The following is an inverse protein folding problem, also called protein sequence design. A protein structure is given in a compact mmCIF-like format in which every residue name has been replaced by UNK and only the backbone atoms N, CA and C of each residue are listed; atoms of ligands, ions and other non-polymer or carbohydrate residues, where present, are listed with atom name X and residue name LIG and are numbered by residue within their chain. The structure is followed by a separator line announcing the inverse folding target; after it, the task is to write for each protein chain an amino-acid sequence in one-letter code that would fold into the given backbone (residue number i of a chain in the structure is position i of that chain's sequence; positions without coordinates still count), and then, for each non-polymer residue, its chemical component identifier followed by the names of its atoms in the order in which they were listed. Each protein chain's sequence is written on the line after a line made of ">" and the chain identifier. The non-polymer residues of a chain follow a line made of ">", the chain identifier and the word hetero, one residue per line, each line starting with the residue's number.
data_IF_202854859082
#
_entry.id   IF_202854859082
#
_cell.length_a   1.000
_cell.length_b   1.000
_cell.length_c   1.000
_cell.angle_alpha   90.00
_cell.angle_beta   90.00
_cell.angle_gamma   90.00
#
_symmetry.space_group_name_H-M   'P 1'
#
loop_
_entity.id
_entity.type
_entity.pdbx_description
1 polymer ?
#
# COMPACT_ATOMS: atom_id res chain seq x y z
N UNK A 1 17.17 -17.05 12.80
CA UNK A 1 16.29 -16.61 12.02
C UNK A 1 16.76 -15.14 11.67
N UNK A 2 16.70 -13.99 12.35
CA UNK A 2 16.82 -12.62 11.79
C UNK A 2 17.65 -12.57 11.05
N UNK A 3 19.09 -12.84 10.92
CA UNK A 3 20.50 -12.76 10.12
C UNK A 3 20.06 -13.48 8.47
N UNK A 4 19.14 -14.57 8.57
CA UNK A 4 19.27 -15.40 7.59
C UNK A 4 18.09 -14.27 6.06
N UNK A 5 17.28 -13.74 6.85
CA UNK A 5 16.27 -13.19 6.44
C UNK A 5 17.20 -11.97 6.01
N UNK A 6 18.11 -11.11 6.60
CA UNK A 6 18.83 -9.80 6.25
C UNK A 6 20.02 -10.36 5.15
N UNK A 7 20.49 -11.66 4.89
CA UNK A 7 21.28 -12.35 3.85
C UNK A 7 20.59 -12.79 2.43
N UNK A 8 19.27 -13.22 2.80
CA UNK A 8 18.50 -13.20 1.86
C UNK A 8 17.91 -11.90 0.86
N UNK A 9 17.58 -10.61 1.62
CA UNK A 9 17.60 -9.86 1.32
C UNK A 9 18.78 -8.74 0.73
N UNK A 10 19.93 -9.22 1.25
CA UNK A 10 21.13 -8.66 0.93
C UNK A 10 21.58 -9.52 -0.53
N UNK A 11 21.36 -10.93 -0.98
CA UNK A 11 22.10 -11.80 -2.02
C UNK A 11 20.75 -11.34 -3.07
N UNK A 12 19.72 -10.18 -3.06
CA UNK A 12 19.05 -9.69 -4.41
C UNK A 12 19.59 -8.81 -5.08
N UNK A 13 20.56 -8.19 -4.42
CA UNK A 13 21.45 -7.44 -4.84
C UNK A 13 22.47 -6.76 -5.96
N UNK A 14 22.43 -8.35 -6.66
CA UNK A 14 23.39 -8.33 -7.69
C UNK A 14 23.45 -7.91 -9.23
N UNK A 15 21.73 -7.90 -9.75
CA UNK A 15 21.69 -7.52 -10.99
C UNK A 15 20.57 -6.50 -11.29
N UNK A 16 21.74 -5.59 -12.25
CA UNK A 16 21.09 -4.07 -12.30
C UNK A 16 20.57 -4.05 -13.51
N UNK A 17 19.70 -4.33 -14.54
CA UNK A 17 19.64 -3.64 -15.90
C UNK A 17 17.92 -4.07 -16.04
N UNK A 18 17.35 -2.94 -16.42
CA UNK A 18 15.71 -3.43 -16.61
C UNK A 18 15.52 -3.70 -17.63
N UNK A 19 15.89 -5.29 -17.96
CA UNK A 19 15.99 -5.79 -18.87
C UNK A 19 14.77 -7.20 -18.67
N UNK A 20 13.79 -7.88 -19.35
CA UNK A 20 13.31 -9.37 -18.99
C UNK A 20 14.07 -10.36 -18.14
N UNK A 21 13.96 -10.87 -17.00
CA UNK A 21 14.79 -11.43 -16.38
C UNK A 21 14.89 -10.75 -15.38
N UNK A 22 14.48 -9.46 -14.82
CA UNK A 22 14.76 -8.59 -13.23
C UNK A 22 13.85 -9.21 -12.61
N UNK A 23 13.97 -8.72 -11.16
CA UNK A 23 13.47 -9.00 -10.56
C UNK A 23 12.72 -7.31 -9.89
N UNK A 24 11.69 -7.27 -9.96
CA UNK A 24 11.16 -5.60 -9.34
C UNK A 24 10.91 -5.67 -7.52
N UNK A 25 12.10 -5.15 -6.79
CA UNK A 25 11.50 -4.99 -5.67
C UNK A 25 11.65 -3.58 -5.42
N UNK A 26 10.06 -3.00 -4.73
CA UNK A 26 9.54 -1.92 -4.32
C UNK A 26 8.77 -1.56 -3.22
N UNK A 27 8.23 -0.38 -2.93
CA UNK A 27 7.14 -0.20 -2.07
C UNK A 27 6.36 1.60 -1.65
N UNK A 28 5.70 1.47 -1.16
CA UNK A 28 5.51 3.04 -0.64
C UNK A 28 5.22 2.91 1.12
N UNK A 29 5.72 4.03 1.47
CA UNK A 29 5.53 4.55 2.89
C UNK A 29 4.37 6.01 2.75
N UNK A 30 3.72 5.83 3.49
CA UNK A 30 2.95 6.82 3.94
C UNK A 30 2.71 7.23 5.45
N UNK A 31 2.79 7.81 6.24
CA UNK A 31 2.38 8.41 7.36
C UNK A 31 1.68 10.18 7.37
N UNK A 32 0.88 10.08 7.83
CA UNK A 32 -0.19 11.40 8.06
C UNK A 32 -0.52 11.51 9.02
N UNK A 33 -0.03 12.71 10.08
CA UNK A 33 -0.94 13.20 11.16
C UNK A 33 -2.03 14.64 10.79
N UNK A 34 -3.12 14.21 11.57
CA UNK A 34 -3.95 15.21 11.51
C UNK A 34 -4.45 15.49 13.06
N UNK A 35 -4.60 17.01 13.52
CA UNK A 35 -5.08 17.19 15.08
C UNK A 35 -6.20 18.24 13.98
N UNK A 36 -7.60 18.22 15.34
CA UNK A 36 -8.67 18.92 14.46
C UNK A 36 -8.66 19.38 15.90
N UNK A 37 -8.44 21.17 16.55
CA UNK A 37 -9.00 21.59 17.49
C UNK A 37 -10.06 22.15 17.60
N UNK A 38 -11.00 21.59 18.27
CA UNK A 38 -12.47 22.06 18.37
C UNK A 38 -12.63 22.42 19.44
N UNK A 39 -13.94 23.27 20.23
CA UNK A 39 -14.43 23.70 21.20
C UNK A 39 -14.85 22.69 22.55
N UNK A 40 -14.80 21.59 21.69
CA UNK A 40 -15.39 20.34 22.53
C UNK A 40 -14.41 19.71 22.64
N UNK A 41 -12.86 19.81 22.31
CA UNK A 41 -11.91 19.15 22.66
C UNK A 41 -10.75 19.08 21.64
N UNK A 42 -9.92 18.12 21.53
CA UNK A 42 -8.76 18.23 20.56
C UNK A 42 -8.63 16.11 19.90
N UNK A 43 -8.78 16.12 18.70
CA UNK A 43 -8.91 15.08 18.20
C UNK A 43 -7.49 15.16 17.72
N UNK A 44 -6.95 14.10 17.36
CA UNK A 44 -5.30 13.69 16.86
C UNK A 44 -5.54 12.19 16.01
N UNK A 45 -5.10 12.49 14.84
CA UNK A 45 -5.64 11.39 14.00
C UNK A 45 -4.05 11.00 13.82
N UNK A 46 -3.13 9.72 12.97
CA UNK A 46 -2.40 9.02 12.92
C UNK A 46 -2.81 7.98 12.21
N UNK A 47 -2.27 7.88 10.75
CA UNK A 47 -2.06 7.26 9.78
C UNK A 47 -1.26 6.42 9.22
N UNK A 48 -0.48 5.24 9.64
CA UNK A 48 0.37 4.30 8.66
C UNK A 48 0.39 3.60 7.77
N UNK A 49 0.91 3.72 6.80
CA UNK A 49 0.95 2.85 5.69
C UNK A 49 1.97 2.45 5.01
N UNK A 50 2.38 1.06 5.14
CA UNK A 50 3.35 -0.21 4.54
C UNK A 50 3.32 -0.69 3.31
N UNK A 51 3.34 -0.62 2.25
CA UNK A 51 2.91 -1.32 1.09
C UNK A 51 4.17 -1.86 0.06
N UNK A 52 4.98 -2.73 0.70
CA UNK A 52 6.02 -3.57 0.23
C UNK A 52 5.01 -4.48 -1.46
N UNK A 53 6.25 -4.31 -2.39
CA UNK A 53 5.96 -5.62 -3.42
C UNK A 53 7.37 -6.29 -4.00
N UNK A 54 7.25 -7.19 -4.61
CA UNK A 54 8.22 -7.95 -5.42
C UNK A 54 7.52 -8.31 -6.37
N UNK A 55 8.29 -8.60 -7.61
CA UNK A 55 7.64 -8.87 -9.00
C UNK A 55 8.77 -9.68 -9.77
N UNK A 56 8.25 -10.35 -10.88
CA UNK A 56 9.34 -10.65 -11.90
C UNK A 56 8.95 -9.95 -13.10
N UNK A 57 9.88 -9.65 -13.70
CA UNK A 57 9.76 -8.73 -15.07
C UNK A 57 9.54 -9.74 -16.37
N UNK A 58 8.57 -10.40 -16.73
CA UNK A 58 8.79 -11.56 -17.49
C UNK A 58 8.91 -10.99 -18.82
N UNK A 59 8.37 -10.04 -19.31
CA UNK A 59 8.43 -9.60 -20.39
C UNK A 59 8.82 -7.86 -20.62
N UNK A 60 9.37 -7.23 -21.54
CA UNK A 60 10.14 -6.03 -21.47
C UNK A 60 9.51 -5.01 -21.23
N UNK A 61 8.17 -5.20 -21.15
CA UNK A 61 7.17 -4.21 -20.57
C UNK A 61 5.77 -4.81 -19.56
N UNK A 62 6.31 -6.01 -19.01
CA UNK A 62 5.22 -6.39 -18.17
C UNK A 62 5.89 -7.28 -17.04
N UNK A 63 5.47 -6.67 -15.76
CA UNK A 63 6.01 -7.28 -14.64
C UNK A 63 4.58 -7.53 -13.51
N UNK A 64 4.89 -8.72 -13.36
CA UNK A 64 4.03 -9.78 -12.36
C UNK A 64 4.72 -10.06 -10.69
N UNK A 65 3.45 -10.00 -9.82
CA UNK A 65 4.59 -10.24 -8.73
C UNK A 65 3.16 -9.73 -7.78
N UNK A 66 3.82 -10.21 -6.71
CA UNK A 66 2.96 -9.47 -4.99
C UNK A 66 3.14 -8.68 -4.24
N UNK A 67 1.88 -8.32 -3.90
CA UNK A 67 2.19 -7.18 -2.88
C UNK A 67 1.59 -7.81 -1.33
N UNK A 68 1.66 -6.40 -0.89
CA UNK A 68 1.13 -6.71 0.32
C UNK A 68 1.19 -5.72 1.13
N UNK A 69 0.19 -5.22 1.83
CA UNK A 69 -0.10 -3.68 2.59
C UNK A 69 -0.23 -4.08 4.16
N UNK A 70 0.63 -3.22 4.91
CA UNK A 70 -0.04 -2.80 6.46
C UNK A 70 -0.63 -1.44 6.31
N UNK A 71 -1.62 -1.28 7.52
CA UNK A 71 -2.08 -0.20 7.59
C UNK A 71 -2.67 0.22 8.94
N UNK A 72 -2.51 0.95 9.96
CA UNK A 72 -2.48 1.45 10.79
C UNK A 72 -2.95 2.65 10.81
N UNK A 73 -4.26 3.20 11.66
CA UNK A 73 -4.65 4.16 11.68
C UNK A 73 -5.24 4.16 13.37
N UNK A 74 -5.32 5.55 13.81
CA UNK A 74 -5.52 5.47 15.50
C UNK A 74 -5.96 7.19 15.43
N UNK A 75 -7.28 7.35 15.97
CA UNK A 75 -7.49 8.73 16.37
C UNK A 75 -7.60 8.68 17.56
N UNK A 76 -7.22 9.68 18.27
CA UNK A 76 -7.45 10.07 20.13
C UNK A 76 -8.05 11.17 20.25
N UNK A 77 -9.29 10.96 20.89
CA UNK A 77 -10.42 11.96 21.15
C UNK A 77 -9.79 12.65 22.50
N UNK A 78 -10.82 13.15 23.58
CA UNK A 78 -10.60 13.21 25.01
C UNK A 78 -11.18 11.83 25.98
N UNK A 79 -12.11 11.61 25.64
CA UNK A 79 -12.21 10.46 26.52
C UNK A 79 -12.89 9.22 25.39
N UNK A 80 -11.77 8.96 23.82
CA UNK A 80 -12.68 7.99 23.44
C UNK A 80 -11.05 7.72 22.07
N UNK A 81 -10.81 6.37 22.25
CA UNK A 81 -9.90 6.56 20.90
C UNK A 81 -9.98 4.81 20.36
N UNK A 82 -9.93 5.44 18.84
CA UNK A 82 -10.31 4.33 17.71
C UNK A 82 -8.96 3.59 17.37
N UNK A 83 -8.83 2.38 16.88
CA UNK A 83 -7.94 1.87 16.43
C UNK A 83 -8.40 1.07 15.13
N UNK A 84 -7.53 1.16 14.14
CA UNK A 84 -7.87 0.14 13.09
C UNK A 84 -6.89 0.03 12.23
N UNK A 85 -6.56 -1.41 12.22
CA UNK A 85 -5.25 -2.15 11.41
C UNK A 85 -6.13 -3.06 10.34
N UNK A 86 -5.23 -2.80 9.23
CA UNK A 86 -6.13 -3.72 7.96
C UNK A 86 -4.72 -4.27 7.76
N UNK A 87 -4.97 -4.97 6.59
CA UNK A 87 -3.35 -5.92 5.97
C UNK A 87 -4.42 -6.25 4.58
N UNK A 88 -2.95 -6.18 3.69
CA UNK A 88 -3.96 -6.75 2.27
C UNK A 88 -2.99 -7.61 1.77
N UNK A 89 -3.06 -8.62 1.14
CA UNK A 89 -2.14 -9.79 -0.12
C UNK A 89 -2.62 -10.37 -0.80
N UNK A 90 -1.98 -9.65 -2.02
CA UNK A 90 -2.26 -9.95 -3.29
C UNK A 90 -1.22 -10.29 -4.61
N UNK A 91 -1.88 -10.49 -5.34
CA UNK A 91 -1.33 -10.16 -6.82
C UNK A 91 -1.35 -8.88 -7.80
N UNK A 92 -0.11 -8.68 -8.72
CA UNK A 92 -0.31 -7.72 -9.22
C UNK A 92 0.33 -7.58 -10.26
N UNK A 93 -0.16 -7.27 -11.49
CA UNK A 93 0.62 -7.00 -13.14
C UNK A 93 0.54 -5.61 -12.87
N UNK A 94 2.08 -5.19 -13.61
CA UNK A 94 2.83 -4.17 -13.98
C UNK A 94 2.88 -3.59 -15.84
N UNK A 95 2.47 -3.18 -16.53
CA UNK A 95 2.35 -2.59 -17.43
C UNK A 95 3.58 -1.21 -17.61
N UNK A 96 4.61 -1.17 -18.20
CA UNK A 96 5.82 -0.09 -17.99
C UNK A 96 5.67 0.39 -19.89
N UNK A 97 5.47 1.40 -19.87
CA UNK A 97 6.04 2.52 -21.00
C UNK A 97 7.04 2.72 -20.68
N UNK A 98 8.17 2.82 -21.40
CA UNK A 98 9.72 3.86 -21.61
C UNK A 98 9.15 5.04 -22.12
N UNK A 99 9.33 6.20 -21.50
CA UNK A 99 9.31 8.04 -22.19
C UNK A 99 10.42 8.52 -22.94
N UNK A 100 11.48 8.20 -22.10
CA UNK A 100 13.37 8.24 -22.06
C UNK A 100 13.93 6.71 -21.28
N UNK A 101 15.06 7.56 -21.03
CA UNK A 101 16.29 6.32 -20.27
C UNK A 101 15.70 6.97 -19.08
N UNK A 102 15.53 8.00 -18.72
CA UNK A 102 15.22 8.44 -17.00
C UNK A 102 13.57 8.26 -17.07
N UNK A 103 12.65 8.64 -17.36
CA UNK A 103 11.39 8.47 -17.33
C UNK A 103 10.66 7.46 -17.82
N UNK A 104 9.64 6.85 -17.16
CA UNK A 104 8.64 5.62 -17.79
C UNK A 104 7.11 5.68 -16.92
N UNK A 105 6.21 5.60 -17.47
CA UNK A 105 5.44 5.13 -17.15
C UNK A 105 4.83 4.08 -17.16
N UNK A 106 3.80 3.56 -15.98
CA UNK A 106 3.74 2.44 -15.76
C UNK A 106 2.21 2.46 -14.76
N UNK A 107 0.99 1.32 -15.24
CA UNK A 107 0.28 0.68 -14.36
C UNK A 107 -0.05 -0.57 -13.88
N UNK A 108 -0.03 -0.42 -12.61
CA UNK A 108 -0.42 -1.39 -11.99
C UNK A 108 -1.78 -2.07 -11.41
N UNK A 109 -1.93 -3.42 -12.10
CA UNK A 109 -3.54 -4.07 -11.54
C UNK A 109 -3.13 -4.76 -10.20
N UNK A 110 -3.86 -4.17 -9.53
CA UNK A 110 -3.55 -5.37 -8.37
C UNK A 110 -5.17 -6.50 -7.82
N UNK A 111 -5.32 -7.26 -7.45
CA UNK A 111 -6.30 -7.85 -6.72
C UNK A 111 -5.39 -8.93 -5.51
N UNK A 112 -6.63 -9.23 -4.50
CA UNK A 112 -6.58 -9.69 -3.07
C UNK A 112 -7.29 -10.05 -2.31
N UNK A 113 -6.97 -10.23 -1.08
CA UNK A 113 -7.73 -10.25 0.22
C UNK A 113 -7.14 -8.88 0.92
N UNK A 114 -8.15 -8.70 1.42
CA UNK A 114 -7.88 -7.85 2.89
C UNK A 114 -8.48 -8.26 3.86
N UNK A 115 -8.13 -7.88 5.32
CA UNK A 115 -8.81 -7.86 6.56
C UNK A 115 -8.72 -6.91 7.40
N UNK A 116 -9.73 -6.38 8.39
CA UNK A 116 -9.62 -5.17 8.78
C UNK A 116 -9.74 -5.72 10.54
N UNK A 117 -9.45 -4.63 11.56
CA UNK A 117 -9.41 -5.04 12.72
C UNK A 117 -9.71 -3.35 13.32
N UNK A 118 -11.07 -3.42 13.80
CA UNK A 118 -11.26 -2.32 14.66
C UNK A 118 -11.30 -2.25 16.19
N UNK A 119 -11.16 -1.21 16.66
CA UNK A 119 -10.89 -1.40 18.78
C UNK A 119 -11.60 0.11 18.80
N UNK A 120 -12.48 0.17 19.59
CA UNK A 120 -13.01 1.30 19.95
C UNK A 120 -13.17 1.45 21.63
N UNK A 121 -12.37 2.46 22.35
CA UNK A 121 -12.35 2.84 23.55
C UNK A 121 -13.10 3.81 24.14
N UNK A 122 -13.11 4.04 25.81
CA UNK A 122 -13.38 4.93 26.09
C UNK A 122 -13.16 5.12 27.56
N UNK A 123 -12.41 6.30 28.03
CA UNK A 123 -11.47 6.11 29.18
C UNK A 123 -10.78 4.35 29.49
N UNK A 124 -9.97 4.00 28.37
CA UNK A 124 -9.17 2.63 28.18
C UNK A 124 -9.86 2.04 28.07
N UNK A 125 -11.30 1.92 28.60
CA UNK A 125 -12.26 0.61 28.72
C UNK A 125 -12.53 -0.02 27.04
N UNK A 126 -11.80 -1.17 26.54
CA UNK A 126 -12.63 -1.50 25.30
C UNK A 126 -14.00 -1.83 25.23
N UNK A 127 -14.65 -1.07 24.46
CA UNK A 127 -15.95 -0.96 24.12
C UNK A 127 -16.75 -1.80 22.87
N UNK A 128 -15.97 -1.53 22.12
CA UNK A 128 -16.33 -2.49 20.92
C UNK A 128 -14.85 -3.15 20.15
N UNK A 129 -14.93 -4.29 19.66
CA UNK A 129 -14.00 -4.69 18.79
C UNK A 129 -15.06 -5.28 17.44
N UNK A 130 -14.18 -5.09 16.24
CA UNK A 130 -14.79 -5.34 14.63
C UNK A 130 -13.70 -5.98 13.82
N UNK A 131 -14.21 -7.09 13.15
CA UNK A 131 -13.43 -7.42 12.38
C UNK A 131 -14.23 -7.92 10.79
N UNK A 132 -13.44 -7.57 10.35
CA UNK A 132 -14.08 -7.71 8.50
C UNK A 132 -13.05 -8.10 7.83
N UNK A 133 -13.47 -8.92 6.80
CA UNK A 133 -12.19 -9.50 5.48
C UNK A 133 -13.10 -9.21 4.20
N UNK A 134 -12.30 -9.13 3.33
CA UNK A 134 -13.35 -9.30 2.03
C UNK A 134 -11.90 -9.36 0.96
N UNK A 135 -12.25 -8.54 -0.29
CA UNK A 135 -11.57 -8.25 -1.38
C UNK A 135 -11.27 -7.26 -1.81
N UNK A 136 -10.03 -7.08 -2.53
CA UNK A 136 -9.74 -5.49 -3.60
C UNK A 136 -9.32 -5.92 -4.56
N UNK A 137 -9.69 -4.98 -5.28
CA UNK A 137 -8.71 -4.61 -6.72
C UNK A 137 -8.70 -3.30 -7.28
N UNK A 138 -7.56 -2.94 -7.38
CA UNK A 138 -7.36 -2.01 -7.92
C UNK A 138 -6.25 -1.19 -9.29
N UNK A 139 -6.44 -0.25 -9.61
CA UNK A 139 -5.38 0.27 -10.90
C UNK A 139 -4.51 1.44 -10.55
N UNK A 140 -3.22 1.21 -10.26
CA UNK A 140 -2.50 2.73 -9.88
C UNK A 140 -1.74 3.27 -11.09
N UNK A 141 -1.67 4.40 -11.61
CA UNK A 141 -1.19 4.50 -12.70
C UNK A 141 -0.14 5.26 -11.52
N UNK A 142 1.37 5.51 -12.33
CA UNK A 142 2.01 5.89 -11.66
C UNK A 142 3.34 6.34 -12.68
N UNK A 143 4.46 7.42 -12.62
CA UNK A 143 5.66 7.80 -13.39
C UNK A 143 6.66 7.07 -12.46
N UNK A 144 7.55 6.80 -12.99
CA UNK A 144 9.09 6.36 -12.94
C UNK A 144 9.71 7.33 -13.15
N UNK A 145 10.93 8.01 -12.26
CA UNK A 145 11.75 8.31 -12.64
C UNK A 145 13.11 7.49 -12.25
N UNK A 146 14.34 6.66 -13.19
CA UNK A 146 15.27 6.30 -12.99
C UNK A 146 16.11 7.34 -12.45
N UNK A 147 16.84 6.79 -11.55
CA UNK A 147 17.93 7.61 -10.57
C UNK A 147 19.02 6.73 -10.95
N UNK A 148 19.16 5.73 -11.35
CA UNK A 148 20.46 4.53 -12.24
C UNK A 148 20.35 3.46 -11.18
N UNK A 149 20.84 2.46 -12.25
CA UNK A 149 21.22 0.89 -11.71
C UNK A 149 19.94 0.78 -11.58
N UNK A 150 18.62 0.62 -12.41
CA UNK A 150 17.33 0.02 -11.48
C UNK A 150 17.01 0.51 -10.47
N UNK A 151 17.56 1.26 -10.09
CA UNK A 151 16.82 2.25 -8.89
C UNK A 151 16.21 3.19 -9.36
N UNK A 152 14.86 3.77 -8.59
CA UNK A 152 14.28 4.80 -8.99
C UNK A 152 12.76 5.05 -7.93
N UNK A 153 12.44 6.00 -7.99
CA UNK A 153 11.44 6.81 -7.72
C UNK A 153 9.81 6.57 -8.68
N UNK A 154 8.92 6.12 -7.85
CA UNK A 154 7.18 6.12 -8.18
C UNK A 154 6.57 7.32 -7.49
N UNK A 155 5.84 7.80 -8.39
CA UNK A 155 5.37 9.06 -8.44
C UNK A 155 4.02 8.55 -8.68
N UNK A 156 2.69 7.51 -8.12
CA UNK A 156 1.48 7.77 -8.68
C UNK A 156 0.55 8.34 -7.81
N UNK A 157 -0.34 8.94 -9.47
CA UNK A 157 -1.25 10.46 -8.92
C UNK A 157 -2.59 10.15 -8.35
N UNK A 158 -2.81 9.17 -8.57
CA UNK A 158 -4.17 8.47 -7.85
C UNK A 158 -4.43 7.33 -7.96
N UNK A 159 -6.15 6.52 -8.57
CA UNK A 159 -6.47 5.17 -9.22
C UNK A 159 -7.50 5.29 -9.24
N UNK A 160 -7.92 3.86 -9.41
CA UNK A 160 -9.34 3.39 -8.94
C UNK A 160 -9.40 2.16 -8.38
N UNK A 161 -10.20 1.81 -7.45
CA UNK A 161 -10.35 0.38 -7.08
C UNK A 161 -11.56 0.45 -6.52
N UNK A 162 -12.31 -1.29 -5.99
CA UNK A 162 -13.15 -1.52 -5.31
C UNK A 162 -12.54 -2.78 -4.38
N UNK A 163 -13.35 -2.43 -3.43
CA UNK A 163 -12.99 -3.26 -2.10
C UNK A 163 -14.64 -3.91 -1.43
N UNK A 164 -14.62 -4.95 -1.16
CA UNK A 164 -15.46 -5.64 0.04
C UNK A 164 -14.74 -5.79 0.94
N UNK A 165 -15.95 -5.82 2.41
CA UNK A 165 -15.91 -6.02 3.51
C UNK A 165 -17.32 -7.13 4.30
N UNK A 166 -17.13 -7.87 4.36
CA UNK A 166 -17.82 -8.82 5.11
C UNK A 166 -17.87 -8.62 6.62
N UNK A 167 -18.53 -8.39 7.68
CA UNK A 167 -18.12 -8.46 9.34
C UNK A 167 -18.51 -9.83 10.09
N UNK A 168 -17.54 -9.95 10.74
CA UNK A 168 -17.86 -11.10 11.24
C UNK A 168 -18.97 -11.41 12.59
N UNK A 169 -19.32 -10.48 12.82
CA UNK A 169 -20.34 -10.39 14.29
C UNK A 169 -21.56 -9.99 13.75
N UNK A 170 -21.53 -9.23 12.62
CA UNK A 170 -23.09 -8.59 12.16
C UNK A 170 -23.15 -9.08 10.89
N UNK A 171 -24.50 -8.96 10.29
CA UNK A 171 -24.86 -9.71 8.85
C UNK A 171 -24.49 -7.73 7.81
N UNK A 172 -23.69 -7.43 7.69
CA UNK A 172 -22.92 -6.21 7.14
C UNK A 172 -22.06 -6.90 6.01
N UNK A 173 -22.43 -6.32 4.69
CA UNK A 173 -21.23 -6.22 3.61
C UNK A 173 -21.22 -4.73 3.07
N UNK A 174 -20.16 -4.73 3.63
CA UNK A 174 -19.77 -3.21 2.64
C UNK A 174 -18.88 -3.48 1.68
N UNK A 175 -19.37 -2.52 0.25
CA UNK A 175 -18.85 -2.36 -0.67
C UNK A 175 -18.44 -0.96 -1.19
N UNK A 176 -17.02 -0.71 -1.37
CA UNK A 176 -16.83 0.37 -1.68
C UNK A 176 -15.83 0.55 -3.15
N UNK A 177 -15.87 1.54 -3.95
CA UNK A 177 -15.89 1.89 -5.08
C UNK A 177 -15.00 3.16 -5.13
N UNK A 178 -14.03 3.58 -5.58
CA UNK A 178 -13.27 4.78 -5.50
C UNK A 178 -12.89 5.13 -7.21
N UNK A 179 -12.40 6.26 -7.23
CA UNK A 179 -12.37 6.72 -8.12
C UNK A 179 -11.48 8.29 -8.03
N UNK A 180 -10.12 8.39 -7.87
CA UNK A 180 -9.69 9.89 -7.56
C UNK A 180 -8.22 9.76 -8.41
N UNK A 181 -7.98 11.12 -9.14
CA UNK A 181 -7.07 11.11 -9.66
C UNK A 181 -6.61 12.93 -9.97
N UNK A 182 -4.88 12.71 -9.85
CA UNK A 182 -4.45 14.05 -9.42
C UNK A 182 -4.69 14.76 -7.77
N UNK A 183 -5.64 14.33 -7.01
CA UNK A 183 -6.08 14.52 -5.97
C UNK A 183 -4.82 14.06 -4.53
N UNK A 184 -4.00 13.49 -4.83
CA UNK A 184 -3.42 12.50 -4.17
C UNK A 184 -2.14 12.02 -5.24
N UNK A 185 -0.56 12.65 -4.23
CA UNK A 185 0.87 12.16 -4.96
C UNK A 185 1.05 11.28 -3.76
N UNK A 186 1.65 10.05 -3.99
CA UNK A 186 2.21 9.25 -3.51
C UNK A 186 3.25 8.93 -3.85
N UNK A 187 4.45 8.79 -2.96
CA UNK A 187 5.89 8.66 -3.43
C UNK A 187 6.38 7.39 -3.14
N UNK A 188 6.65 6.71 -4.11
CA UNK A 188 7.53 5.02 -3.53
C UNK A 188 9.18 5.05 -3.82
N UNK A 189 9.66 3.83 -3.61
CA UNK A 189 10.58 3.77 -4.35
C UNK A 189 10.50 2.11 -4.77
N UNK A 190 11.54 2.10 -6.02
CA UNK A 190 11.84 0.52 -6.57
C UNK A 190 13.07 0.36 -6.77
N UNK A 191 13.33 -0.60 -6.99
CA UNK A 191 14.70 -1.51 -7.67
C UNK A 191 14.64 -2.58 -8.46
N UNK A 192 14.97 -2.67 -9.52
CA UNK A 192 15.17 -3.82 -10.81
C UNK A 192 16.56 -4.19 -10.42
N UNK A 193 16.78 -5.65 -10.38
CA UNK A 193 17.63 -6.09 -10.00
C UNK A 193 17.83 -7.22 -11.14
#
# INVERSE_FOLDING_TARGET
>A
MKKMLLILALSVVGFANAQKGTILVGGDIDYTTRTVDAETGKIKMNSFDFSPKVGYQFHDNWTAGAEFTISSLKQDGQMSEVKNNAYKVGAFVRYTMPLSETFSVFADLGAGFTASKGKAYNNDDLISESKANGFYTDLTPALFINMKKGFGLNFSIGGLGYTTYSYDNVDIDERSFYFNFGKTISVGISKNF
#
